data_IF_134910041353
#
_entry.id   IF_134910041353
#
_cell.length_a   1.000
_cell.length_b   1.000
_cell.length_c   1.000
_cell.angle_alpha   90.00
_cell.angle_beta   90.00
_cell.angle_gamma   90.00
#
_symmetry.space_group_name_H-M   'P 1'
#
loop_
_entity.id
_entity.type
_entity.pdbx_description
1 polymer ?
#
# COMPACT_ATOMS: atom_id res chain seq x y z
N UNK A 1 -5.59 7.46 7.90
CA UNK A 1 -4.55 6.79 7.31
C UNK A 1 -4.46 5.49 7.87
N UNK A 2 -5.02 4.73 8.83
CA UNK A 2 -5.14 3.77 9.54
C UNK A 2 -6.15 2.72 8.77
N UNK A 3 -7.33 3.59 9.02
CA UNK A 3 -8.60 2.67 8.25
C UNK A 3 -8.44 2.61 6.55
N UNK A 4 -7.82 3.59 6.16
CA UNK A 4 -7.86 3.43 4.19
C UNK A 4 -6.55 2.68 4.18
N UNK A 5 -5.73 2.30 5.30
CA UNK A 5 -4.21 1.34 5.08
C UNK A 5 -5.40 -0.02 4.87
N UNK A 6 -5.98 -0.34 6.09
CA UNK A 6 -6.83 -1.77 6.17
C UNK A 6 -7.46 -2.34 5.23
N UNK A 7 -8.41 -1.02 4.94
CA UNK A 7 -9.41 -1.61 3.91
C UNK A 7 -8.27 -1.53 2.79
N UNK A 8 -7.85 -0.61 1.99
CA UNK A 8 -7.02 -1.38 0.90
C UNK A 8 -6.61 -2.83 1.07
N UNK A 9 -5.47 -2.93 2.41
CA UNK A 9 -4.99 -4.59 2.20
C UNK A 9 -6.23 -5.72 1.88
N UNK A 10 -7.20 -5.07 2.81
CA UNK A 10 -8.83 -6.35 2.07
C UNK A 10 -8.64 -6.07 1.14
N UNK A 11 -8.90 -5.05 0.63
CA UNK A 11 -9.43 -5.03 -0.64
C UNK A 11 -8.65 -5.87 -2.14
N UNK A 12 -7.28 -5.34 -1.48
CA UNK A 12 -6.18 -6.47 -2.37
C UNK A 12 -6.18 -7.36 -2.11
N UNK A 13 -6.39 -8.56 -1.36
CA UNK A 13 -6.65 -9.56 -0.86
C UNK A 13 -7.53 -10.25 -1.07
N UNK A 14 -8.70 -9.82 -1.52
CA UNK A 14 -9.53 -10.18 -2.39
C UNK A 14 -9.55 -10.50 -3.36
N UNK A 15 -8.66 -10.06 -4.01
CA UNK A 15 -8.00 -10.22 -5.70
C UNK A 15 -7.06 -10.83 -5.82
N UNK A 16 -6.30 -11.77 -4.36
CA UNK A 16 -5.32 -12.52 -4.47
C UNK A 16 -5.43 -13.67 -5.06
N UNK A 17 -6.84 -14.40 -5.23
CA UNK A 17 -6.65 -15.29 -6.04
C UNK A 17 -7.02 -15.85 -7.43
N UNK A 18 -6.77 -14.18 -8.11
CA UNK A 18 -7.04 -13.74 -9.72
C UNK A 18 -5.70 -13.14 -9.63
N UNK A 19 -5.08 -12.37 -8.81
CA UNK A 19 -3.53 -11.98 -9.24
C UNK A 19 -2.85 -12.29 -8.20
N UNK A 20 -2.05 -13.40 -8.47
CA UNK A 20 -1.29 -14.00 -7.25
C UNK A 20 0.02 -12.83 -7.12
N UNK A 21 0.54 -12.04 -8.10
CA UNK A 21 1.40 -11.12 -7.61
C UNK A 21 1.51 -9.90 -7.01
N UNK A 22 -0.06 -9.67 -6.20
CA UNK A 22 -0.47 -8.67 -5.42
C UNK A 22 -0.06 -8.84 -4.32
N UNK A 23 0.40 -9.91 -4.21
CA UNK A 23 1.47 -10.50 -2.63
C UNK A 23 2.41 -9.94 -2.22
N UNK A 24 3.14 -9.81 -3.14
CA UNK A 24 4.74 -8.67 -2.69
C UNK A 24 3.68 -6.98 -2.34
N UNK A 25 3.00 -6.81 -3.32
CA UNK A 25 2.27 -5.13 -2.84
C UNK A 25 1.61 -5.30 -1.25
N UNK A 26 1.15 -6.43 -0.75
CA UNK A 26 0.22 -6.36 0.42
C UNK A 26 1.00 -6.96 1.31
N UNK A 27 2.11 -7.68 1.07
CA UNK A 27 3.38 -7.87 2.37
C UNK A 27 4.10 -6.65 2.47
N UNK A 28 4.03 -5.64 2.03
CA UNK A 28 4.47 -3.82 1.80
C UNK A 28 3.72 -3.32 2.66
N UNK A 29 2.83 -3.09 2.33
CA UNK A 29 1.85 -2.41 3.16
C UNK A 29 1.33 -3.29 4.42
N UNK A 30 1.12 -4.40 4.62
CA UNK A 30 0.85 -4.65 6.00
C UNK A 30 2.45 -4.83 7.03
N UNK A 31 3.28 -4.70 6.31
CA UNK A 31 4.82 -4.16 7.10
C UNK A 31 4.64 -2.91 7.37
N UNK A 32 4.03 -1.53 6.85
CA UNK A 32 4.00 -0.76 7.30
C UNK A 32 2.84 -0.22 7.60
N UNK A 33 1.69 -1.13 7.99
CA UNK A 33 0.73 -0.78 9.02
C UNK A 33 1.48 -1.31 10.86
N UNK A 34 1.80 -2.65 10.50
CA UNK A 34 3.05 -2.91 11.82
C UNK A 34 4.11 -1.80 12.19
N UNK A 35 4.62 -1.09 11.02
CA UNK A 35 5.78 -0.21 11.43
C UNK A 35 5.16 1.40 12.74
N UNK A 36 3.79 1.66 11.69
CA UNK A 36 3.04 2.40 12.24
C UNK A 36 2.21 2.17 13.43
N UNK A 37 1.86 1.30 13.94
CA UNK A 37 1.72 0.77 15.50
C UNK A 37 2.78 0.48 16.47
N UNK A 38 3.81 0.27 15.93
CA UNK A 38 5.05 0.15 17.06
C UNK A 38 5.67 1.77 17.35
N UNK A 39 4.82 2.84 17.29
CA UNK A 39 5.76 3.68 16.82
C UNK A 39 6.00 4.39 15.91
N UNK A 40 6.48 5.20 15.27
CA UNK A 40 6.90 5.87 14.23
C UNK A 40 7.77 6.13 13.77
N UNK A 41 8.62 5.94 14.68
CA UNK A 41 10.43 6.69 14.58
C UNK A 41 11.42 5.63 13.80
N UNK A 42 10.93 4.50 13.68
CA UNK A 42 11.39 3.19 12.38
C UNK A 42 11.46 3.70 11.15
N UNK A 43 10.39 4.35 10.51
CA UNK A 43 10.40 4.89 9.18
C UNK A 43 10.95 6.20 8.75
N UNK A 44 12.66 5.20 8.30
CA UNK A 44 13.58 6.47 8.03
C UNK A 44 13.45 6.48 6.33
N UNK A 45 13.01 5.37 5.50
CA UNK A 45 12.80 5.58 4.33
C UNK A 45 11.34 5.28 4.04
N UNK A 46 10.65 5.62 2.87
CA UNK A 46 9.20 5.47 2.28
C UNK A 46 9.29 4.18 1.49
N UNK A 47 8.57 3.08 2.41
CA UNK A 47 8.66 1.73 2.17
C UNK A 47 7.75 1.27 1.45
N UNK A 48 6.46 2.35 1.08
CA UNK A 48 5.36 1.79 0.01
C UNK A 48 6.27 2.56 -1.06
N UNK A 49 6.94 3.48 -1.39
CA UNK A 49 7.52 4.69 -2.46
C UNK A 49 7.19 3.81 -3.61
N UNK A 50 6.69 3.88 -5.01
CA UNK A 50 6.36 3.30 -5.91
C UNK A 50 5.37 2.40 -6.05
N UNK A 51 4.61 2.89 -4.95
CA UNK A 51 3.52 0.91 -4.64
C UNK A 51 2.20 1.25 -6.00
N UNK A 52 1.95 2.62 -6.19
CA UNK A 52 0.48 3.14 -6.98
C UNK A 52 1.22 2.16 -8.59
N UNK A 53 2.84 2.18 -8.75
CA UNK A 53 3.05 2.04 -10.03
C UNK A 53 3.48 0.49 -9.69
N UNK A 54 3.75 -0.28 -9.07
CA UNK A 54 4.07 -1.78 -9.18
C UNK A 54 2.40 -2.26 -9.40
N UNK A 55 1.50 -1.58 -8.41
CA UNK A 55 0.29 -2.10 -8.72
C UNK A 55 -0.27 -2.00 -10.43
N UNK A 56 0.23 -0.62 -10.63
CA UNK A 56 -0.29 -0.69 -12.34
C UNK A 56 0.36 -1.29 -13.30
N UNK A 57 1.42 -1.74 -12.51
CA UNK A 57 2.62 -3.00 -13.93
C UNK A 57 2.24 -4.35 -13.10
N UNK A 58 1.53 -4.42 -12.35
CA UNK A 58 0.50 -6.06 -12.09
C UNK A 58 -0.86 -6.10 -12.92
N UNK A 59 -1.92 -5.19 -12.94
CA UNK A 59 -3.13 -5.22 -13.23
C UNK A 59 -3.44 -4.68 -14.16
N UNK A 60 -2.55 -3.59 -14.69
CA UNK A 60 -2.84 -2.79 -16.04
C UNK A 60 -4.07 -2.20 -16.16
N UNK A 61 -4.46 -1.81 -15.37
CA UNK A 61 -6.22 -1.36 -15.07
C UNK A 61 -5.73 -0.08 -14.30
N UNK A 62 -5.95 1.26 -14.98
CA UNK A 62 -5.71 2.32 -14.62
C UNK A 62 -7.20 3.38 -13.90
N UNK A 63 -8.31 2.71 -14.11
CA UNK A 63 -9.63 3.17 -13.88
C UNK A 63 -9.73 2.14 -12.57
N UNK A 64 -9.00 1.71 -12.12
CA UNK A 64 -9.26 0.54 -10.92
C UNK A 64 -9.23 1.68 -9.73
N UNK A 65 -9.82 1.89 -8.77
CA UNK A 65 -10.36 2.79 -7.51
C UNK A 65 -9.41 3.22 -6.75
N UNK A 66 -8.76 1.45 -6.48
CA UNK A 66 -7.50 1.13 -5.53
C UNK A 66 -5.96 2.11 -6.18
N UNK A 67 -6.49 2.34 -6.85
CA UNK A 67 -5.18 3.24 -7.35
C UNK A 67 -4.85 4.40 -6.96
N UNK A 68 -6.30 5.06 -6.62
CA UNK A 68 -6.15 6.29 -6.14
C UNK A 68 -6.17 6.64 -4.42
N UNK A 69 -6.29 5.36 -4.06
CA UNK A 69 -6.24 4.58 -2.78
C UNK A 69 -4.84 4.46 -2.32
N UNK A 70 -4.29 3.94 -3.41
CA UNK A 70 -2.36 3.59 -3.13
C UNK A 70 -2.27 5.15 -3.27
N UNK A 71 -2.19 5.88 -4.54
CA UNK A 71 -1.45 6.76 -4.13
C UNK A 71 -1.57 8.02 -3.46
N UNK A 72 -2.75 7.61 -2.74
CA UNK A 72 -3.07 8.52 -1.51
C UNK A 72 -2.19 8.09 -0.17
N UNK A 73 -1.94 6.99 0.21
CA UNK A 73 -1.60 5.66 0.90
C UNK A 73 -0.25 6.69 0.75
N UNK A 74 0.69 6.39 -0.42
CA UNK A 74 1.91 6.69 -0.67
C UNK A 74 2.59 8.28 -0.61
N UNK A 75 1.44 9.13 -0.67
CA UNK A 75 1.74 10.34 -0.35
C UNK A 75 1.43 10.53 1.08
N UNK A 76 0.21 9.91 1.87
CA UNK A 76 0.51 10.15 3.33
C UNK A 76 1.81 9.67 4.53
N UNK A 77 1.93 8.64 3.52
CA UNK A 77 3.25 7.84 4.68
C UNK A 77 4.39 8.73 4.18
N UNK A 78 4.80 8.87 3.31
CA UNK A 78 5.45 10.15 2.45
C UNK A 78 5.96 11.43 3.56
N UNK A 79 4.63 11.80 3.79
CA UNK A 79 4.49 12.80 4.79
C UNK A 79 5.32 12.45 6.06
N UNK A 80 4.88 11.39 6.88
CA UNK A 80 5.05 11.15 7.89
C UNK A 80 6.60 11.19 8.34
N UNK A 81 6.99 11.10 7.07
CA UNK A 81 8.88 10.60 7.22
C UNK A 81 9.89 11.51 7.28
N UNK A 82 9.15 12.92 7.18
CA UNK A 82 10.34 13.93 7.48
C UNK A 82 10.63 14.48 8.53
#
# INVERSE_FOLDING_TARGET
MKNKLDKVIVDLKNKLPYEPKLDLIISRLESVKSLLSDNCQSLTLNPINGITRAYLDIVSDYEDPIMNDLYSLEKEISALIK
#
